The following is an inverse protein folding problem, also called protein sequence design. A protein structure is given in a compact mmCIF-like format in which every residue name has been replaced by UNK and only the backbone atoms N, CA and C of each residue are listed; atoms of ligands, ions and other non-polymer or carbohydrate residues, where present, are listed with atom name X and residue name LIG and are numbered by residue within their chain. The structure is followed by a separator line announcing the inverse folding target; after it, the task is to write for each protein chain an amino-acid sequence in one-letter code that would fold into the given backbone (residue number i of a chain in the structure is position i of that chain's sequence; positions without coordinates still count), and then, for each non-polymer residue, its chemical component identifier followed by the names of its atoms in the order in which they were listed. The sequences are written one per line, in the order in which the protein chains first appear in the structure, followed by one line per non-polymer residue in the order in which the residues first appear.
data_IF_758230450012
#
_entry.id   IF_758230450012
#
_cell.length_a   1.000
_cell.length_b   1.000
_cell.length_c   1.000
_cell.angle_alpha   90.00
_cell.angle_beta   90.00
_cell.angle_gamma   90.00
#
_symmetry.space_group_name_H-M   'P 1'
#
loop_
_entity.id
_entity.type
_entity.pdbx_description
1 polymer ?
#
# COMPACT_ATOMS: atom_id res chain seq x y z
N UNK A 1 -3.34 45.83 -7.46
CA UNK A 1 -2.85 44.92 -7.74
C UNK A 1 -2.76 43.84 -7.00
N UNK A 2 -3.25 42.96 -6.66
CA UNK A 2 -2.60 41.78 -5.62
C UNK A 2 -1.25 41.14 -5.46
N UNK A 3 -0.62 41.30 -4.54
CA UNK A 3 0.46 40.49 -4.39
C UNK A 3 0.14 39.03 -4.20
N UNK A 4 0.68 37.99 -5.12
CA UNK A 4 0.62 36.89 -5.00
C UNK A 4 1.79 36.08 -3.79
N UNK A 5 2.00 36.18 -2.38
CA UNK A 5 2.97 35.80 -1.65
C UNK A 5 2.97 34.28 -1.94
N UNK A 6 4.78 34.10 -2.23
CA UNK A 6 4.76 32.82 -1.96
C UNK A 6 3.88 32.22 -0.22
N UNK A 7 3.46 31.16 -0.71
CA UNK A 7 2.88 29.92 0.44
C UNK A 7 3.84 28.76 0.37
N UNK A 8 4.76 28.81 1.47
CA UNK A 8 5.63 27.72 1.64
C UNK A 8 4.67 26.62 1.87
N UNK A 9 4.50 25.67 1.90
CA UNK A 9 3.63 24.64 2.30
C UNK A 9 4.64 23.68 2.99
N UNK A 10 4.72 23.22 3.78
CA UNK A 10 5.70 22.40 4.58
C UNK A 10 4.56 21.02 5.30
N UNK A 11 4.49 20.09 4.15
CA UNK A 11 4.17 18.70 4.30
C UNK A 11 5.09 17.60 4.98
N UNK A 12 4.59 17.25 6.35
CA UNK A 12 5.03 16.56 6.88
C UNK A 12 5.26 14.74 6.08
N UNK A 13 6.08 14.50 5.66
CA UNK A 13 5.90 13.08 4.84
C UNK A 13 6.59 11.87 5.74
N UNK A 14 6.99 12.00 6.76
CA UNK A 14 7.95 11.22 7.49
C UNK A 14 6.64 10.20 7.92
N UNK A 15 5.33 10.20 8.50
CA UNK A 15 4.68 9.52 8.17
C UNK A 15 3.91 8.53 7.07
N UNK A 16 4.19 9.09 5.91
CA UNK A 16 3.48 8.66 4.48
C UNK A 16 4.47 7.82 4.18
N UNK A 17 5.66 7.85 4.11
CA UNK A 17 6.90 7.08 3.51
C UNK A 17 7.31 5.86 4.51
N UNK A 18 6.78 6.25 5.98
CA UNK A 18 6.81 4.80 7.23
C UNK A 18 5.66 4.06 6.55
N UNK A 19 4.28 4.53 6.13
CA UNK A 19 3.46 3.58 5.71
C UNK A 19 3.74 2.86 4.18
N UNK A 20 4.04 4.00 3.29
CA UNK A 20 4.62 3.56 2.09
C UNK A 20 5.88 2.37 2.50
N UNK A 21 6.75 2.44 3.19
CA UNK A 21 7.55 1.38 3.42
C UNK A 21 7.28 -0.25 4.00
N UNK A 22 6.29 0.41 5.07
CA UNK A 22 5.43 -1.16 5.47
C UNK A 22 4.78 -1.78 4.62
N UNK A 23 3.99 -1.18 3.57
CA UNK A 23 3.50 -1.63 2.43
C UNK A 23 4.58 -2.44 1.58
N UNK A 24 5.38 -2.21 1.11
CA UNK A 24 7.06 -2.87 0.31
C UNK A 24 7.02 -3.71 1.32
N UNK A 25 7.52 -3.73 2.46
CA UNK A 25 8.58 -4.49 3.18
C UNK A 25 7.06 -5.91 2.94
N UNK A 26 5.78 -5.76 3.10
CA UNK A 26 4.80 -6.89 3.35
C UNK A 26 4.64 -7.26 1.84
N UNK A 27 4.68 -6.59 0.75
CA UNK A 27 4.83 -7.23 -0.55
C UNK A 27 6.12 -8.06 -1.02
N UNK A 28 7.43 -7.90 -0.10
CA UNK A 28 8.77 -8.10 -0.37
C UNK A 28 8.34 -9.48 0.05
N UNK A 29 7.87 -9.36 1.75
CA UNK A 29 7.41 -10.34 2.87
C UNK A 29 6.53 -11.72 1.76
N UNK A 30 5.69 -11.22 0.76
CA UNK A 30 4.87 -11.99 -0.06
C UNK A 30 5.75 -12.67 -0.89
N UNK A 31 6.20 -11.99 -1.50
CA UNK A 31 7.08 -12.57 -2.90
C UNK A 31 8.31 -13.75 -2.55
N UNK A 32 8.96 -13.60 -1.26
CA UNK A 32 10.09 -14.22 -0.46
C UNK A 32 9.00 -15.41 -0.09
N UNK A 33 8.17 -15.47 0.12
CA UNK A 33 6.97 -17.15 1.01
C UNK A 33 6.57 -17.73 -0.94
N UNK A 34 6.72 -16.98 -1.79
CA UNK A 34 6.17 -17.57 -3.03
C UNK A 34 7.32 -18.89 -3.52
N UNK A 35 6.75 -19.38 -4.29
CA UNK A 35 7.33 -20.98 -4.93
C UNK A 35 8.70 -19.90 -6.02
N UNK A 36 10.15 -20.35 -5.76
CA UNK A 36 11.37 -19.91 -6.63
C UNK A 36 10.68 -20.18 -7.98
N UNK A 37 9.91 -20.83 -8.48
CA UNK A 37 9.81 -21.51 -9.85
C UNK A 37 8.50 -20.65 -10.56
N UNK A 38 7.76 -19.64 -9.89
CA UNK A 38 6.89 -18.70 -9.99
C UNK A 38 7.32 -17.85 -11.18
N UNK A 39 6.47 -18.01 -12.24
CA UNK A 39 6.42 -16.73 -13.19
C UNK A 39 6.20 -15.26 -12.59
N UNK A 40 6.77 -13.84 -13.39
CA UNK A 40 6.19 -12.83 -13.14
C UNK A 40 5.40 -12.40 -12.74
N UNK A 41 4.44 -12.95 -13.77
CA UNK A 41 2.87 -12.83 -14.42
C UNK A 41 1.93 -13.70 -13.07
N UNK A 42 2.62 -14.35 -12.94
CA UNK A 42 1.72 -15.64 -11.70
C UNK A 42 1.67 -14.61 -10.55
N UNK A 43 3.17 -14.36 -10.28
CA UNK A 43 3.66 -13.85 -8.70
C UNK A 43 2.80 -12.84 -8.94
N UNK A 44 2.37 -11.92 -9.54
CA UNK A 44 2.12 -10.67 -9.82
C UNK A 44 0.29 -10.56 -9.33
N UNK A 45 -0.38 -11.87 -10.48
CA UNK A 45 -1.76 -12.28 -10.37
C UNK A 45 -1.96 -12.41 -8.96
N UNK A 46 -0.91 -13.59 -7.82
CA UNK A 46 -1.39 -14.08 -7.05
C UNK A 46 -1.47 -12.55 -6.11
N UNK A 47 -0.66 -11.81 -5.83
CA UNK A 47 0.05 -10.81 -4.54
C UNK A 47 -1.28 -9.74 -5.18
N UNK A 48 -1.98 -9.49 -6.55
CA UNK A 48 -3.02 -8.49 -6.36
C UNK A 48 -3.91 -9.09 -6.14
N UNK A 49 -4.48 -10.33 -6.31
CA UNK A 49 -6.03 -11.24 -5.72
C UNK A 49 -5.83 -10.85 -3.89
N UNK A 50 -4.18 -11.37 -3.73
CA UNK A 50 -4.19 -11.98 -2.07
C UNK A 50 -4.50 -10.53 -1.32
N UNK A 51 -4.10 -9.49 -1.82
CA UNK A 51 -4.10 -8.11 -1.49
C UNK A 51 -5.68 -7.49 -1.40
N UNK A 52 -6.25 -7.58 -2.84
CA UNK A 52 -7.40 -7.18 -2.97
C UNK A 52 -8.29 -8.23 -2.03
N UNK A 53 -8.10 -9.08 -1.44
CA UNK A 53 -8.87 -10.17 -0.48
C UNK A 53 -8.68 -9.66 0.73
N UNK A 54 -7.71 -9.50 1.31
CA UNK A 54 -7.46 -8.90 2.31
C UNK A 54 -8.35 -7.08 2.80
N UNK A 55 -7.82 -6.72 1.74
CA UNK A 55 -8.59 -5.33 1.75
C UNK A 55 -10.58 -5.44 1.93
N UNK A 56 -10.72 -6.26 0.99
CA UNK A 56 -12.37 -6.69 0.83
C UNK A 56 -12.61 -7.30 2.54
N UNK A 57 -12.05 -8.07 2.86
CA UNK A 57 -11.94 -8.13 4.44
C UNK A 57 -11.87 -7.52 5.17
N UNK A 58 -11.13 -6.61 5.39
CA UNK A 58 -10.54 -5.61 6.58
C UNK A 58 -12.06 -4.42 6.32
N UNK A 59 -12.61 -3.86 5.07
CA UNK A 59 -13.18 -3.34 5.09
C UNK A 59 -14.86 -4.19 5.62
N UNK A 60 -15.02 -5.09 5.12
CA UNK A 60 -15.93 -5.86 5.76
C UNK A 60 -15.81 -5.66 7.33
N UNK A 61 -14.82 -6.23 7.88
CA UNK A 61 -14.98 -5.76 9.13
C UNK A 61 -15.47 -4.48 9.76
N UNK A 62 -14.92 -3.41 9.53
CA UNK A 62 -14.96 -1.80 9.81
C UNK A 62 -16.80 -2.25 9.49
N UNK A 63 -17.39 -2.33 8.47
CA UNK A 63 -18.52 -2.21 8.28
C UNK A 63 -19.56 -3.12 9.01
N UNK A 64 -18.96 -4.08 9.66
CA UNK A 64 -19.46 -4.99 10.97
C UNK A 64 -19.91 -4.73 12.52
N UNK A 65 -18.45 -3.47 12.54
CA UNK A 65 -18.13 -2.77 13.83
C UNK A 65 -18.75 -1.65 13.78
N UNK A 66 -19.22 -0.93 13.13
CA UNK A 66 -19.90 0.39 12.80
C UNK A 66 -21.45 0.07 13.15
#
# INVERSE_FOLDING_TARGET
MKQIGKLTLTIDMKEHVARSREVLDEIQRRINLMDPGITKDDALKSLLLDITYDYLEAVKYINKTE
#
